data_IF_394652059668
#
_entry.id   IF_394652059668
#
_cell.length_a   1.000
_cell.length_b   1.000
_cell.length_c   1.000
_cell.angle_alpha   90.00
_cell.angle_beta   90.00
_cell.angle_gamma   90.00
#
_symmetry.space_group_name_H-M   'P 1'
#
loop_
_entity.id
_entity.type
_entity.pdbx_description
1 polymer ?
#
# COMPACT_ATOMS: atom_id res chain seq x y z
N UNK A 1 -3.62 12.92 -2.15
CA UNK A 1 -2.94 13.94 -3.40
C UNK A 1 -1.94 13.53 -3.50
N UNK A 2 -1.40 13.69 -5.10
CA UNK A 2 -0.04 12.96 -5.45
C UNK A 2 1.02 13.69 -4.42
N UNK A 3 2.14 12.53 -4.45
CA UNK A 3 3.05 13.24 -3.79
C UNK A 3 3.25 12.93 -2.16
N UNK A 4 2.00 12.31 -1.24
CA UNK A 4 2.57 12.76 -0.07
C UNK A 4 3.04 11.57 0.55
N UNK A 5 3.51 10.32 -0.05
CA UNK A 5 4.55 9.61 -0.08
C UNK A 5 4.01 7.96 -0.11
N UNK A 6 2.73 7.97 -0.59
CA UNK A 6 2.19 6.25 -0.28
C UNK A 6 2.79 5.24 -0.66
N UNK A 7 3.69 5.27 -1.66
CA UNK A 7 4.72 4.14 -1.98
C UNK A 7 5.60 4.21 -1.23
N UNK A 8 6.11 5.51 -0.48
CA UNK A 8 7.27 5.15 0.75
C UNK A 8 6.49 4.35 1.87
N UNK A 9 4.87 4.97 2.37
CA UNK A 9 4.48 4.49 3.24
C UNK A 9 4.11 2.88 3.29
N UNK A 10 3.42 1.94 2.09
CA UNK A 10 3.24 1.10 1.53
C UNK A 10 4.82 0.31 1.61
N UNK A 11 5.86 0.60 1.44
CA UNK A 11 6.96 0.06 1.20
C UNK A 11 7.33 -0.34 2.68
N UNK A 12 7.28 0.84 3.83
CA UNK A 12 7.86 0.69 4.64
C UNK A 12 6.86 -0.14 5.80
N UNK A 13 5.99 -0.02 5.44
CA UNK A 13 4.50 -0.71 6.13
C UNK A 13 4.84 -2.54 5.86
N UNK A 14 4.90 -3.07 4.78
CA UNK A 14 5.64 -3.88 4.12
C UNK A 14 6.68 -4.94 5.04
N UNK A 15 7.84 -3.49 4.61
CA UNK A 15 8.70 -4.07 5.54
C UNK A 15 8.92 -4.54 7.03
N UNK A 16 7.87 -3.63 7.69
CA UNK A 16 7.63 -3.29 9.31
C UNK A 16 6.53 -4.77 9.67
N UNK A 17 5.84 -4.93 8.76
CA UNK A 17 5.11 -6.56 9.24
C UNK A 17 5.91 -7.49 8.77
N UNK A 18 6.91 -7.74 7.21
CA UNK A 18 7.70 -8.72 6.86
C UNK A 18 8.75 -8.98 8.04
N UNK A 19 8.72 -8.18 9.14
CA UNK A 19 9.75 -8.33 10.24
C UNK A 19 9.06 -9.54 11.12
N UNK A 20 7.71 -9.65 11.48
CA UNK A 20 6.96 -10.37 12.34
C UNK A 20 7.26 -11.84 12.01
N UNK A 21 7.67 -12.35 13.11
CA UNK A 21 7.27 -13.78 13.05
C UNK A 21 5.87 -14.21 12.61
N UNK A 22 5.67 -15.39 11.88
CA UNK A 22 4.93 -15.85 11.44
C UNK A 22 3.75 -15.23 10.67
N UNK A 23 4.35 -13.77 10.17
CA UNK A 23 3.25 -13.35 8.96
C UNK A 23 4.44 -13.39 7.47
N UNK A 24 3.66 -13.54 6.59
CA UNK A 24 3.88 -13.04 5.47
C UNK A 24 3.48 -12.02 4.96
N UNK A 25 4.16 -11.04 3.11
CA UNK A 25 3.44 -10.01 3.28
C UNK A 25 3.65 -9.85 1.21
N UNK A 26 2.39 -9.45 0.94
CA UNK A 26 2.77 -9.02 -0.62
C UNK A 26 1.94 -7.95 -0.89
N UNK A 27 3.15 -6.74 -1.68
CA UNK A 27 2.76 -5.44 -1.77
C UNK A 27 2.34 -5.95 -3.42
N UNK A 28 1.05 -5.04 -3.27
CA UNK A 28 0.99 -5.14 -4.65
C UNK A 28 0.60 -3.89 -5.73
N UNK A 29 1.49 -2.98 -6.31
CA UNK A 29 1.54 -1.89 -7.19
C UNK A 29 0.22 -1.97 -8.25
N UNK A 30 -0.72 -0.87 -7.45
CA UNK A 30 -2.26 -0.49 -7.57
C UNK A 30 -2.34 0.52 -8.55
N UNK A 31 -1.02 1.43 -8.25
CA UNK A 31 -0.98 2.98 -8.87
C UNK A 31 -0.40 2.62 -10.34
N UNK A 32 -1.47 1.83 -11.45
CA UNK A 32 -1.08 1.65 -12.89
C UNK A 32 -0.95 2.95 -13.26
N UNK A 33 -1.00 3.62 -12.96
CA UNK A 33 -1.21 5.04 -13.73
C UNK A 33 0.25 5.64 -13.56
N UNK A 34 1.18 5.80 -12.50
CA UNK A 34 2.51 5.90 -12.45
C UNK A 34 3.20 4.95 -11.66
N UNK A 35 3.35 3.56 -11.55
CA UNK A 35 3.90 2.32 -11.32
C UNK A 35 5.27 3.63 -10.87
N UNK A 36 5.89 3.25 -9.64
CA UNK A 36 6.75 3.38 -8.71
C UNK A 36 7.69 1.98 -7.73
N UNK A 37 7.06 0.90 -7.15
CA UNK A 37 7.52 0.16 -6.70
C UNK A 37 8.88 -0.50 -6.99
N UNK A 38 8.79 -0.74 -8.62
CA UNK A 38 9.65 -1.26 -9.16
C UNK A 38 10.99 -0.27 -9.25
N UNK A 39 10.69 0.93 -9.12
CA UNK A 39 11.84 1.71 -9.34
C UNK A 39 12.29 2.64 -7.92
N UNK A 40 11.49 2.63 -6.68
CA UNK A 40 12.24 2.74 -5.72
C UNK A 40 12.36 1.44 -4.58
N UNK A 41 12.40 0.29 -5.24
CA UNK A 41 12.77 -0.67 -4.70
C UNK A 41 14.16 -1.41 -5.56
N UNK A 42 14.40 -0.47 -7.02
CA UNK A 42 15.69 -1.06 -7.80
C UNK A 42 15.89 -2.28 -8.39
N UNK A 43 14.35 -3.02 -8.64
CA UNK A 43 14.25 -3.92 -9.38
C UNK A 43 14.02 -4.23 -11.02
N UNK A 44 14.36 -4.96 -11.48
CA UNK A 44 13.73 -4.84 -13.31
C UNK A 44 12.39 -6.13 -13.33
N UNK A 45 11.32 -5.79 -13.86
CA UNK A 45 9.80 -6.75 -14.13
C UNK A 45 9.89 -6.49 -15.46
N UNK A 46 9.03 -7.42 -16.29
CA UNK A 46 9.06 -7.33 -17.28
C UNK A 46 6.98 -7.61 -17.32
N UNK A 47 6.56 -8.45 -16.53
CA UNK A 47 5.58 -8.26 -16.15
C UNK A 47 4.76 -7.80 -15.02
N UNK A 48 3.29 -7.57 -14.81
CA UNK A 48 3.06 -7.71 -13.47
C UNK A 48 1.21 -7.72 -13.14
N UNK A 49 0.83 -6.87 -12.51
CA UNK A 49 -0.99 -7.13 -11.84
C UNK A 49 -1.31 -6.85 -13.46
N UNK A 50 -0.95 -5.92 -14.22
CA UNK A 50 -1.80 -5.55 -15.48
C UNK A 50 -1.59 -6.91 -16.91
N UNK A 51 -0.56 -7.13 -16.80
CA UNK A 51 -0.39 -8.64 -18.03
C UNK A 51 -1.59 -9.65 -17.00
N UNK A 52 -1.39 -10.35 -15.58
CA UNK A 52 -2.47 -10.86 -15.31
C UNK A 52 -3.54 -10.92 -15.44
N UNK A 53 -4.44 -9.34 -15.36
CA UNK A 53 -5.48 -9.04 -15.70
C UNK A 53 -5.85 -9.02 -17.21
N UNK A 54 -5.18 -9.00 -18.30
CA UNK A 54 -5.27 -9.16 -19.34
C UNK A 54 -5.04 -10.28 -20.02
N UNK A 55 -4.48 -11.45 -19.30
CA UNK A 55 -4.58 -12.70 -19.74
C UNK A 55 -3.44 -12.99 -20.46
N UNK A 56 -2.43 -12.14 -20.06
CA UNK A 56 -1.25 -11.99 -20.85
C UNK A 56 0.04 -13.26 -20.41
N UNK A 57 -0.30 -13.72 -19.28
CA UNK A 57 0.11 -14.47 -18.52
C UNK A 57 -0.92 -15.38 -17.94
N UNK A 58 0.30 -16.92 -17.90
CA UNK A 58 -0.71 -17.82 -17.67
C UNK A 58 -1.34 -18.05 -16.09
N UNK A 59 -0.40 -17.54 -15.07
CA UNK A 59 -0.53 -17.83 -13.61
C UNK A 59 -0.21 -16.33 -13.03
N UNK A 60 -0.78 -16.31 -11.99
CA UNK A 60 -0.67 -14.95 -10.81
C UNK A 60 0.70 -15.64 -10.59
N UNK A 61 1.43 -16.89 -10.38
CA UNK A 61 2.79 -16.81 -9.80
C UNK A 61 3.91 -16.27 -10.77
N UNK A 62 3.66 -16.16 -12.22
CA UNK A 62 4.27 -15.71 -13.15
C UNK A 62 4.48 -13.70 -12.61
N UNK A 63 3.92 -13.44 -12.50
CA UNK A 63 3.60 -11.68 -11.93
C UNK A 63 3.92 -11.86 -9.84
N UNK A 64 4.33 -12.91 -9.44
CA UNK A 64 5.25 -12.48 -8.16
C UNK A 64 6.22 -12.50 -7.70
N UNK A 65 6.98 -11.52 -7.24
CA UNK A 65 8.43 -11.65 -7.44
C UNK A 65 8.95 -12.10 -6.31
N UNK A 66 10.11 -12.44 -5.71
CA UNK A 66 10.62 -13.01 -4.66
C UNK A 66 11.46 -11.62 -4.31
N UNK A 67 11.56 -10.75 -2.98
CA UNK A 67 12.62 -10.29 -2.41
C UNK A 67 13.41 -10.69 -1.51
N UNK A 68 14.64 -9.79 -1.36
CA UNK A 68 16.00 -10.55 -0.41
C UNK A 68 15.26 -11.02 1.15
N UNK A 69 14.03 -9.93 1.25
CA UNK A 69 13.58 -10.52 2.67
C UNK A 69 12.17 -11.66 3.03
N UNK A 70 12.63 -13.44 2.82
CA UNK A 70 11.66 -14.39 2.44
C UNK A 70 10.01 -13.86 2.55
N UNK A 71 9.93 -13.35 3.66
CA UNK A 71 9.09 -12.96 4.19
C UNK A 71 7.76 -11.71 3.10
N UNK A 72 8.25 -11.10 2.52
CA UNK A 72 8.26 -10.03 1.57
C UNK A 72 8.00 -10.39 -0.10
N UNK A 73 7.01 -10.39 -0.33
CA UNK A 73 6.64 -10.89 -2.35
C UNK A 73 5.91 -9.56 -2.82
N UNK A 74 6.41 -9.18 -4.02
CA UNK A 74 5.93 -7.77 -4.57
C UNK A 74 5.57 -8.56 -5.69
N UNK A 75 4.24 -7.94 -6.45
CA UNK A 75 3.71 -8.08 -7.47
C UNK A 75 3.34 -6.14 -8.07
N UNK A 76 4.71 -5.95 -9.05
CA UNK A 76 4.32 -4.45 -9.94
C UNK A 76 3.15 -4.41 -10.69
N UNK A 77 2.81 -3.80 -10.94
CA UNK A 77 2.23 -2.80 -11.62
C UNK A 77 1.87 -3.58 -13.25
N UNK A 78 3.10 -3.72 -13.98
CA UNK A 78 3.32 -3.88 -14.96
C UNK A 78 3.47 -2.87 -16.37
N UNK A 79 3.02 -3.25 -16.99
CA UNK A 79 3.58 -2.50 -18.39
C UNK A 79 2.17 -1.66 -18.72
N UNK A 80 1.85 0.16 -19.04
CA UNK A 80 1.13 1.17 -19.13
C UNK A 80 -0.21 0.10 -19.83
N UNK A 81 -1.37 0.35 -20.21
CA UNK A 81 -1.94 0.10 -21.07
C UNK A 81 -3.29 0.83 -21.12
N UNK A 82 -4.19 1.36 -22.38
CA UNK A 82 -5.20 2.00 -22.11
C UNK A 82 -6.36 1.65 -21.57
N UNK A 83 -6.61 0.60 -21.19
CA UNK A 83 -7.71 -0.13 -20.38
C UNK A 83 -6.93 -0.13 -19.12
N UNK A 84 -6.33 0.46 -18.80
CA UNK A 84 -5.77 0.33 -16.89
C UNK A 84 -6.93 0.71 -16.15
N UNK A 85 -7.49 1.36 -16.75
CA UNK A 85 -8.51 1.93 -15.29
C UNK A 85 -9.95 0.84 -15.34
N UNK A 86 -10.23 0.44 -16.45
CA UNK A 86 -11.47 -0.90 -17.01
C UNK A 86 -10.60 -1.74 -16.14
N UNK A 87 -9.58 -2.12 -16.54
CA UNK A 87 -8.94 -3.60 -15.12
C UNK A 87 -8.74 -3.56 -14.25
N UNK A 88 -8.65 -2.54 -13.23
CA UNK A 88 -8.77 -2.25 -11.87
C UNK A 88 -9.96 -2.53 -11.63
N UNK A 89 -10.90 -1.76 -12.35
CA UNK A 89 -12.60 -1.88 -12.30
C UNK A 89 -13.17 -3.57 -12.89
N UNK A 90 -12.41 -4.53 -12.87
CA UNK A 90 -12.70 -5.43 -13.76
C UNK A 90 -13.38 -6.86 -12.53
N UNK A 91 -14.19 -7.18 -12.94
CA UNK A 91 -14.51 -8.43 -11.77
C UNK A 91 -13.19 -9.61 -11.83
N UNK A 92 -12.34 -9.75 -12.31
CA UNK A 92 -10.90 -10.24 -12.56
C UNK A 92 -10.64 -9.75 -11.15
N UNK A 93 -10.03 -8.33 -11.27
CA UNK A 93 -9.56 -7.74 -10.04
C UNK A 93 -10.10 -8.40 -8.87
N UNK A 94 -11.33 -8.33 -8.89
CA UNK A 94 -12.06 -8.64 -7.24
C UNK A 94 -12.03 -9.98 -7.23
N UNK A 95 -11.76 -11.10 -8.41
CA UNK A 95 -11.71 -12.46 -7.83
C UNK A 95 -10.03 -12.46 -7.51
N UNK A 96 -9.02 -11.85 -7.78
CA UNK A 96 -7.98 -11.65 -7.49
C UNK A 96 -7.73 -11.10 -6.20
N UNK A 97 -8.28 -9.75 -5.74
CA UNK A 97 -8.34 -10.06 -4.34
C UNK A 97 -9.06 -10.53 -3.06
N UNK A 98 -9.66 -11.47 -3.09
CA UNK A 98 -10.24 -12.58 -2.72
C UNK A 98 -9.97 -13.61 -2.75
N UNK A 99 -9.45 -14.03 -4.20
CA UNK A 99 -8.24 -15.17 -3.76
C UNK A 99 -6.76 -14.86 -2.97
N UNK A 100 -6.40 -13.55 -3.04
CA UNK A 100 -5.01 -13.32 -2.24
C UNK A 100 -5.30 -13.20 -0.81
N UNK A 101 -6.86 -13.10 -0.41
CA UNK A 101 -7.36 -12.56 1.28
C UNK A 101 -7.78 -14.15 1.59
N UNK A 102 -8.23 -15.49 1.11
CA UNK A 102 -8.25 -16.56 1.49
C UNK A 102 -7.17 -17.41 1.37
N UNK A 103 -6.37 -17.58 0.16
CA UNK A 103 -5.23 -18.42 0.11
C UNK A 103 -4.11 -18.86 1.02
N UNK A 104 -3.71 -17.82 1.99
CA UNK A 104 -2.81 -17.75 2.75
C UNK A 104 -3.22 -16.93 4.08
N UNK A 105 -3.88 -17.87 4.66
CA UNK A 105 -4.18 -16.61 6.28
C UNK A 105 -3.22 -16.36 7.65
N UNK A 106 -1.77 -15.97 7.19
CA UNK A 106 -0.66 -15.56 7.37
C UNK A 106 -0.24 -14.16 6.64
N UNK A 107 -0.77 -14.31 5.26
CA UNK A 107 -0.35 -13.26 4.24
C UNK A 107 -1.38 -11.81 4.41
N UNK A 108 -0.67 -10.89 4.96
CA UNK A 108 -1.03 -9.36 4.62
C UNK A 108 -0.63 -8.93 3.18
N UNK A 109 -1.86 -8.69 2.47
CA UNK A 109 -2.06 -8.19 0.96
C UNK A 109 -2.05 -6.51 1.54
N UNK A 110 -1.03 -6.08 0.61
CA UNK A 110 -1.11 -4.21 1.22
C UNK A 110 -1.47 -4.03 -1.01
N UNK A 111 -2.12 -3.38 -1.24
CA UNK A 111 -1.94 -2.45 -2.55
C UNK A 111 -1.82 -1.03 -2.14
N UNK A 112 -0.75 -0.77 -3.00
CA UNK A 112 -0.68 1.18 -2.82
C UNK A 112 -0.93 1.44 -4.22
N UNK A 113 -1.74 2.13 -3.98
CA UNK A 113 -2.81 2.39 -4.51
C UNK A 113 -2.51 4.22 -4.98
N UNK A 114 -2.83 4.54 -5.85
CA UNK A 114 -3.35 6.51 -6.51
C UNK A 114 -3.98 6.69 -5.81
N UNK A 115 -3.81 8.34 -6.01
CA UNK A 115 -4.42 9.05 -5.40
C UNK A 115 -5.96 9.12 -5.13
N UNK A 116 -6.73 9.10 -4.06
CA UNK A 116 -8.25 8.47 -4.18
C UNK A 116 -8.67 9.99 -4.75
N UNK A 117 -8.12 11.44 -5.13
CA UNK A 117 -8.76 12.48 -5.23
C UNK A 117 -8.32 12.60 -6.94
N UNK A 118 -9.16 12.53 -7.36
CA UNK A 118 -8.88 12.90 -8.95
C UNK A 118 -8.36 11.30 -9.67
N UNK A 119 -8.74 10.51 -9.08
CA UNK A 119 -8.76 8.73 -9.50
C UNK A 119 -10.05 8.11 -9.36
N UNK A 120 -10.53 7.42 -10.53
CA UNK A 120 -11.77 6.87 -9.93
C UNK A 120 -12.34 5.13 -9.55
N UNK A 121 -11.05 4.91 -9.88
CA UNK A 121 -10.47 3.39 -9.28
C UNK A 121 -10.08 3.25 -8.27
N UNK A 122 -9.73 3.80 -7.35
CA UNK A 122 -9.14 4.21 -6.13
C UNK A 122 -10.38 3.37 -4.87
N UNK A 123 -11.44 4.58 -5.07
CA UNK A 123 -12.60 4.19 -4.42
C UNK A 123 -13.42 2.50 -4.65
N UNK A 124 -13.05 2.26 -6.08
CA UNK A 124 -13.15 0.98 -6.54
C UNK A 124 -12.41 -0.72 -5.17
N UNK A 125 -11.36 -0.16 -5.94
CA UNK A 125 -9.90 -0.76 -4.83
C UNK A 125 -10.69 -0.77 -3.49
N UNK A 126 -11.25 0.46 -2.95
CA UNK A 126 -11.33 0.22 -1.50
C UNK A 126 -12.43 -1.03 -1.34
N UNK A 127 -13.31 -1.09 -1.99
CA UNK A 127 -14.54 -2.17 -1.61
C UNK A 127 -13.78 -3.46 -2.28
N UNK A 128 -12.75 -3.61 -2.18
CA UNK A 128 -12.01 -5.41 -2.26
C UNK A 128 -11.19 -5.11 -0.95
N UNK A 129 -11.16 -4.11 -0.05
CA UNK A 129 -9.81 -4.87 1.01
C UNK A 129 -10.56 -4.20 2.17
N UNK A 130 -10.21 -4.95 3.75
CA UNK A 130 -11.36 -4.61 4.43
C UNK A 130 -10.60 -3.23 5.30
N UNK A 131 -9.14 -2.99 4.87
CA UNK A 131 -8.50 -1.57 5.59
C UNK A 131 -8.28 -0.83 4.92
N UNK A 132 -7.84 0.79 5.09
CA UNK A 132 -7.60 1.69 4.63
C UNK A 132 -6.58 2.51 5.26
N UNK A 133 -5.05 3.06 5.08
CA UNK A 133 -4.75 3.68 5.58
C UNK A 133 -4.22 5.18 4.56
N UNK A 134 -4.79 5.61 5.43
CA UNK A 134 -4.74 7.14 3.86
C UNK A 134 -3.22 8.15 5.05
N UNK A 135 -2.42 8.33 3.87
CA UNK A 135 -1.44 9.38 4.04
C UNK A 135 -1.75 10.57 3.75
N UNK A 136 -1.11 11.64 4.85
CA UNK A 136 -1.38 12.97 5.09
C UNK A 136 0.12 13.50 4.86
N UNK A 137 0.14 14.58 4.21
CA UNK A 137 1.40 15.37 3.99
C UNK A 137 1.03 16.28 5.53
N UNK A 138 2.11 16.30 6.22
CA UNK A 138 2.61 17.72 7.35
C UNK A 138 1.80 18.99 6.71
N UNK A 139 1.22 19.61 7.47
CA UNK A 139 0.87 21.48 7.39
C UNK A 139 0.89 21.59 5.86
N UNK A 140 0.36 20.73 4.74
CA UNK A 140 0.10 20.44 3.09
C UNK A 140 -1.35 20.32 2.83
N UNK A 141 -1.78 19.08 3.37
CA UNK A 141 -2.68 18.57 3.08
C UNK A 141 -4.09 19.10 4.12
N UNK A 142 -4.60 19.43 2.53
CA UNK A 142 -6.09 20.07 3.99
C UNK A 142 -7.12 19.21 4.72
N UNK A 143 -7.75 19.47 5.31
CA UNK A 143 -8.55 18.82 6.37
C UNK A 143 -9.63 18.43 5.34
N UNK A 144 -10.43 19.73 4.66
CA UNK A 144 -11.52 19.43 3.43
C UNK A 144 -11.36 18.58 2.38
N UNK A 145 -9.76 18.35 1.73
CA UNK A 145 -9.15 17.44 1.18
C UNK A 145 -9.29 15.72 1.77
N UNK A 146 -8.84 15.45 2.88
CA UNK A 146 -8.87 14.52 3.83
C UNK A 146 -10.52 14.34 4.04
N UNK A 147 -11.67 14.96 4.59
CA UNK A 147 -13.12 14.22 4.17
C UNK A 147 -13.13 14.14 3.36
N UNK A 148 -13.31 14.39 2.02
CA UNK A 148 -13.32 14.46 0.75
C UNK A 148 -12.61 13.28 0.15
N UNK A 149 -11.51 12.46 0.88
CA UNK A 149 -11.11 11.38 0.31
C UNK A 149 -11.29 10.63 1.51
N UNK A 150 -11.84 10.54 2.62
CA UNK A 150 -12.83 9.72 3.37
C UNK A 150 -14.00 9.20 2.84
N UNK A 151 -14.83 10.62 2.42
CA UNK A 151 -16.27 10.02 1.61
C UNK A 151 -15.92 9.19 0.49
N UNK A 152 -15.33 9.39 -0.08
CA UNK A 152 -15.03 8.00 -1.64
C UNK A 152 -14.46 6.26 -0.97
N UNK A 153 -14.16 6.72 -0.06
CA UNK A 153 -14.19 5.02 0.42
C UNK A 153 -15.21 3.97 0.77
N UNK A 154 -15.41 3.15 0.97
CA UNK A 154 -16.61 1.99 0.95
C UNK A 154 -16.64 2.31 2.30
N UNK A 155 -18.37 2.74 2.90
CA UNK A 155 -18.41 2.70 4.14
C UNK A 155 -18.21 2.04 5.33
N UNK A 156 -18.11 0.62 5.37
CA UNK A 156 -17.61 -0.82 5.64
C UNK A 156 -16.48 -0.48 6.03
N UNK A 157 -15.35 0.28 5.54
CA UNK A 157 -13.59 -0.42 5.74
C UNK A 157 -13.37 0.59 6.65
N UNK A 158 -12.26 -0.33 7.50
CA UNK A 158 -11.66 0.36 8.72
C UNK A 158 -10.53 1.53 8.65
N UNK A 159 -10.75 3.01 8.94
CA UNK A 159 -9.67 3.56 8.04
C UNK A 159 -8.31 4.27 9.20
N UNK A 160 -7.79 3.84 8.73
CA UNK A 160 -6.31 4.63 9.65
C UNK A 160 -5.19 5.77 9.22
N UNK A 161 -4.67 6.40 9.67
CA UNK A 161 -4.52 7.22 8.99
C UNK A 161 -2.19 7.75 9.29
N UNK A 162 -1.86 8.37 8.93
CA UNK A 162 -0.40 8.68 8.47
C UNK A 162 0.06 9.43 8.12
N UNK A 163 0.41 10.27 9.31
CA UNK A 163 0.94 12.05 8.47
C UNK A 163 2.78 11.33 8.53
N UNK A 164 2.81 12.16 7.04
CA UNK A 164 3.92 11.98 6.64
C UNK A 164 4.80 12.88 6.69
N UNK A 165 5.78 13.14 6.20
CA UNK A 165 6.98 14.20 5.97
C UNK A 165 6.63 15.09 7.29
N UNK A 166 6.18 14.58 8.41
CA UNK A 166 6.69 15.72 9.58
C UNK A 166 8.10 16.61 9.76
N UNK A 167 7.77 17.85 10.00
CA UNK A 167 9.46 18.49 10.21
C UNK A 167 9.26 19.18 12.00
N UNK A 168 9.81 18.29 12.74
CA UNK A 168 10.23 18.18 13.94
C UNK A 168 11.51 19.55 14.28
N UNK A 169 10.44 20.27 14.82
CA UNK A 169 11.78 21.53 15.09
C UNK A 169 12.61 20.91 15.85
N UNK A 170 13.68 21.11 15.65
CA UNK A 170 14.83 20.89 16.73
C UNK A 170 15.07 21.32 18.14
N UNK A 171 14.10 21.29 18.51
CA UNK A 171 14.03 21.98 20.08
C UNK A 171 12.85 21.17 21.04
N UNK A 172 12.94 19.76 20.91
CA UNK A 172 12.04 18.74 21.83
C UNK A 172 13.22 17.61 21.94
N UNK A 173 14.16 18.21 22.30
CA UNK A 173 15.03 17.30 23.74
C UNK A 173 14.26 17.40 25.09
N UNK A 174 12.97 16.93 24.73
CA UNK A 174 12.46 16.72 26.04
C UNK A 174 12.21 15.07 26.79
N UNK A 175 13.32 15.01 27.70
CA UNK A 175 12.84 14.33 28.52
C UNK A 175 12.29 12.60 28.01
N UNK A 176 13.56 11.98 27.97
CA UNK A 176 13.34 10.61 28.32
C UNK A 176 13.10 10.06 30.26
N UNK A 177 11.46 9.73 30.33
CA UNK A 177 10.86 9.51 31.48
C UNK A 177 11.81 8.14 31.84
N UNK A 178 13.08 8.26 32.14
CA UNK A 178 13.97 7.41 33.02
C UNK A 178 13.16 7.02 34.16
N UNK A 179 12.54 5.66 33.80
CA UNK A 179 12.33 5.06 35.45
C UNK A 179 13.34 4.75 35.92
N UNK A 180 13.58 5.57 36.73
CA UNK A 180 14.71 5.01 37.92
C UNK A 180 13.99 4.46 39.39
N UNK A 181 14.91 3.36 39.40
CA UNK A 181 14.66 2.56 39.93
C UNK A 181 15.36 2.78 41.06
N UNK A 182 14.83 3.24 42.49
CA UNK A 182 15.08 3.58 43.33
C UNK A 182 15.59 2.11 44.53
N UNK A 183 16.40 2.42 44.95
CA UNK A 183 17.43 1.31 45.66
C UNK A 183 16.94 1.57 47.05
N UNK A 184 16.41 1.33 47.75
CA UNK A 184 16.37 1.62 49.66
C UNK A 184 17.12 0.60 49.86
N UNK A 185 17.86 1.85 50.75
CA UNK A 185 18.83 1.26 51.83
C UNK A 185 18.39 0.11 52.79
#
# INVERSE_FOLDING_TARGET
NPNEGKTFVSINLALSIALEQDKTVLLVDADVLRPSLHRELEFDCQQGLLEYLLNEVNSLSDVIYNTNIPSLKIIPAGKQHHLTNELLASTKMATLAEELAKRYPDRIVIFDCPPILGVTETPVLSSLVGQAVVVVEESKTKLDSVKKAISQLDEDIAVGFVMNKTVRPKKDEYGYYGYGYGKKN
#
